data_IF_611816578919
#
_entry.id   IF_611816578919
#
_cell.length_a   1.000
_cell.length_b   1.000
_cell.length_c   1.000
_cell.angle_alpha   90.00
_cell.angle_beta   90.00
_cell.angle_gamma   90.00
#
_symmetry.space_group_name_H-M   'P 1'
#
loop_
_entity.id
_entity.type
_entity.pdbx_description
1 polymer ?
#
# COMPACT_ATOMS: atom_id res chain seq x y z
N UNK A 1 28.60 18.79 -5.02
CA UNK A 1 27.46 18.84 -4.56
C UNK A 1 26.84 17.49 -5.27
N UNK A 2 27.07 16.37 -4.87
CA UNK A 2 26.59 15.14 -5.21
C UNK A 2 24.97 14.97 -5.37
N UNK A 3 24.35 14.76 -6.27
CA UNK A 3 22.50 14.41 -6.34
C UNK A 3 22.11 13.58 -4.93
N UNK A 4 21.55 14.24 -4.31
CA UNK A 4 20.29 13.05 -3.87
C UNK A 4 19.63 12.47 -4.31
N UNK A 5 20.31 11.04 -3.92
CA UNK A 5 19.66 10.11 -4.61
C UNK A 5 18.32 10.12 -3.80
N UNK A 6 17.20 9.67 -4.24
CA UNK A 6 15.88 9.90 -3.69
C UNK A 6 16.02 8.57 -2.78
N UNK A 7 15.76 8.59 -1.83
CA UNK A 7 15.56 7.65 -0.71
C UNK A 7 14.65 6.50 -0.75
N UNK A 8 13.75 6.50 -1.73
CA UNK A 8 12.33 6.12 -2.19
C UNK A 8 12.31 4.89 -2.96
N UNK A 9 13.42 4.30 -2.83
CA UNK A 9 13.55 2.94 -2.57
C UNK A 9 12.85 1.72 -2.17
N UNK A 10 11.46 2.35 -2.42
CA UNK A 10 10.44 1.06 -2.32
C UNK A 10 10.75 -0.23 -2.81
N UNK A 11 12.13 -0.66 -2.79
CA UNK A 11 13.07 -1.50 -3.05
C UNK A 11 12.86 -3.32 -3.37
N UNK A 12 11.35 -3.49 -2.85
CA UNK A 12 10.85 -4.87 -3.29
C UNK A 12 9.36 -4.72 -4.28
N UNK A 13 9.73 -4.60 -5.79
CA UNK A 13 8.67 -4.89 -6.62
C UNK A 13 7.79 -6.36 -6.29
N UNK A 14 8.52 -7.10 -5.47
CA UNK A 14 7.77 -8.34 -5.24
C UNK A 14 6.96 -8.30 -3.57
N UNK A 15 6.30 -9.38 -3.83
CA UNK A 15 5.44 -9.78 -2.59
C UNK A 15 6.01 -10.18 -1.30
N UNK A 16 6.25 -9.95 -0.40
CA UNK A 16 7.28 -10.52 0.85
C UNK A 16 6.64 -12.13 0.73
N UNK A 17 5.64 -12.43 0.52
CA UNK A 17 4.61 -13.33 0.67
C UNK A 17 5.03 -14.48 -0.12
N UNK A 18 4.70 -14.17 -1.58
CA UNK A 18 4.94 -15.02 -2.47
C UNK A 18 6.41 -14.93 -3.82
N UNK A 19 6.46 -13.40 -3.79
CA UNK A 19 7.78 -13.00 -4.63
C UNK A 19 7.18 -12.61 -6.02
N UNK A 20 5.62 -12.75 -6.15
CA UNK A 20 5.31 -12.30 -7.76
C UNK A 20 5.00 -10.85 -7.53
N UNK A 21 4.97 -9.99 -8.34
CA UNK A 21 5.49 -8.74 -8.39
C UNK A 21 3.66 -7.88 -9.35
N UNK A 22 3.22 -8.71 -9.44
CA UNK A 22 1.45 -8.37 -10.13
C UNK A 22 0.43 -7.38 -8.38
N UNK A 23 0.54 -5.96 -8.67
CA UNK A 23 -0.28 -5.96 -7.72
C UNK A 23 -1.22 -4.58 -8.32
N UNK A 24 -2.16 -4.65 -7.51
CA UNK A 24 -3.33 -3.39 -7.85
C UNK A 24 -3.24 -2.77 -6.67
N UNK A 25 -2.94 -1.13 -7.13
CA UNK A 25 -3.05 -0.08 -6.05
C UNK A 25 -4.69 0.00 -5.76
N UNK A 26 -5.09 0.10 -4.40
CA UNK A 26 -5.86 0.63 -4.15
C UNK A 26 -6.46 1.59 -2.83
N UNK A 27 -7.35 1.48 -2.15
CA UNK A 27 -7.72 1.95 -0.55
C UNK A 27 -8.06 1.36 0.13
N UNK A 28 -7.63 1.24 1.56
CA UNK A 28 -7.93 0.28 3.01
C UNK A 28 -9.92 1.04 3.54
N UNK A 29 -10.42 0.53 3.43
CA UNK A 29 -11.95 1.39 3.71
C UNK A 29 -12.09 0.46 4.90
N UNK A 30 -13.04 0.88 5.97
CA UNK A 30 -13.64 -0.01 7.41
C UNK A 30 -14.76 -0.51 6.96
N UNK A 31 -15.52 -1.75 7.40
CA UNK A 31 -16.35 -2.35 6.58
C UNK A 31 -17.04 -2.83 8.19
N UNK A 32 -18.40 -1.60 8.51
CA UNK A 32 -19.19 -1.44 9.95
C UNK A 32 -18.74 -1.35 11.21
N UNK A 33 -19.15 -1.66 12.23
CA UNK A 33 -18.65 -1.45 13.63
C UNK A 33 -17.94 -2.26 14.22
N UNK A 34 -17.26 -3.33 13.60
CA UNK A 34 -16.18 -4.44 13.89
C UNK A 34 -14.95 -4.03 13.42
N UNK A 35 -14.17 -2.83 13.32
CA UNK A 35 -13.02 -2.68 12.82
C UNK A 35 -12.53 -3.61 11.83
N UNK A 36 -13.06 -4.12 10.82
CA UNK A 36 -12.32 -4.84 10.03
C UNK A 36 -12.06 -3.70 8.55
N UNK A 37 -10.84 -4.00 8.62
CA UNK A 37 -9.85 -3.35 7.28
C UNK A 37 -10.29 -4.26 6.40
N UNK A 38 -10.78 -3.47 4.96
CA UNK A 38 -11.30 -4.38 3.40
C UNK A 38 -10.40 -3.93 2.93
N UNK A 39 -9.79 -3.76 1.36
CA UNK A 39 -9.05 -3.59 0.42
C UNK A 39 -10.38 -3.11 -0.66
N UNK A 40 -9.81 -2.02 -0.83
CA UNK A 40 -11.34 -1.76 -2.23
C UNK A 40 -10.16 -1.72 -3.59
N UNK A 41 -10.16 -1.91 -4.55
CA UNK A 41 -9.55 -1.41 -5.96
C UNK A 41 -10.12 -0.10 -6.72
N UNK A 42 -9.64 0.74 -6.59
CA UNK A 42 -9.97 2.32 -7.28
C UNK A 42 -9.62 3.48 -6.38
N UNK A 43 -9.24 4.17 -6.87
CA UNK A 43 -8.45 5.40 -5.88
C UNK A 43 -7.48 5.42 -5.05
N UNK A 44 -6.65 5.41 -5.17
CA UNK A 44 -5.11 5.66 -4.34
C UNK A 44 -5.41 6.13 -2.80
N UNK A 45 -5.47 6.12 -1.74
CA UNK A 45 -5.44 7.16 -1.01
C UNK A 45 -6.59 7.06 0.37
N UNK A 46 -6.38 6.55 1.28
CA UNK A 46 -7.13 6.06 2.33
C UNK A 46 -6.68 6.98 3.81
N UNK A 47 -6.73 7.81 4.82
CA UNK A 47 -6.59 8.23 5.75
C UNK A 47 -6.77 7.52 7.08
N UNK A 48 -5.49 7.20 7.91
CA UNK A 48 -5.48 6.67 9.19
C UNK A 48 -5.18 7.68 10.02
N UNK A 49 -6.45 8.46 10.60
CA UNK A 49 -6.06 9.30 11.24
C UNK A 49 -5.22 10.61 10.56
N UNK A 50 -4.19 11.07 10.85
CA UNK A 50 -3.77 12.91 10.28
C UNK A 50 -2.60 11.76 8.81
N UNK A 51 -2.55 10.45 9.04
CA UNK A 51 -1.60 9.71 7.82
C UNK A 51 -2.12 9.60 6.30
N UNK A 52 -1.57 9.92 5.26
CA UNK A 52 -1.94 9.65 4.00
C UNK A 52 -1.27 8.32 3.67
N UNK A 53 -2.36 6.85 4.02
CA UNK A 53 -2.20 5.61 3.44
C UNK A 53 -2.08 5.06 2.23
N UNK A 54 -1.09 4.66 1.56
CA UNK A 54 -1.54 3.97 0.37
C UNK A 54 -1.29 2.73 0.55
N UNK A 55 -2.22 1.78 -0.31
CA UNK A 55 -2.50 0.09 -0.46
C UNK A 55 -1.74 -0.29 -1.38
N UNK A 56 -1.55 -1.61 -1.74
CA UNK A 56 -1.32 -2.63 -2.68
C UNK A 56 -1.63 -3.73 -2.54
N UNK A 57 -2.78 -4.46 -3.54
CA UNK A 57 -2.82 -5.56 -3.17
C UNK A 57 -2.20 -6.63 -4.28
N UNK A 58 -1.37 -7.77 -3.67
CA UNK A 58 -0.94 -8.97 -4.44
C UNK A 58 -1.90 -9.70 -4.77
N UNK A 59 -2.07 -9.76 -6.37
CA UNK A 59 -3.19 -10.54 -7.16
C UNK A 59 -2.93 -11.99 -7.72
N UNK A 60 -1.99 -12.23 -6.94
CA UNK A 60 -1.22 -14.07 -6.48
C UNK A 60 -2.07 -14.40 -5.59
N UNK A 61 -1.73 -14.05 -4.27
CA UNK A 61 -1.68 -14.44 -3.29
C UNK A 61 -2.37 -13.53 -1.81
N UNK A 62 -3.22 -12.49 -2.68
CA UNK A 62 -4.40 -11.76 -1.90
C UNK A 62 -3.22 -10.59 -0.67
N UNK A 63 -2.24 -10.69 -0.43
CA UNK A 63 -1.58 -10.02 0.43
C UNK A 63 -1.62 -8.43 0.25
N UNK A 64 -1.81 -7.69 1.52
CA UNK A 64 -1.72 -6.24 1.06
C UNK A 64 -0.92 -5.52 1.84
N UNK A 65 -0.18 -4.52 1.19
CA UNK A 65 1.33 -3.62 1.46
C UNK A 65 0.43 -2.83 1.83
N UNK A 66 1.15 -2.10 2.96
CA UNK A 66 0.43 -0.65 3.53
C UNK A 66 1.79 0.17 3.08
N UNK A 67 1.85 1.94 2.55
CA UNK A 67 2.79 2.56 2.59
C UNK A 67 2.28 4.08 3.27
N UNK A 68 2.79 4.65 3.97
CA UNK A 68 2.43 5.92 4.28
C UNK A 68 3.49 6.89 3.30
N UNK A 69 3.29 7.92 3.03
CA UNK A 69 3.56 8.99 2.22
C UNK A 69 3.87 9.89 3.03
N UNK A 70 5.17 10.22 3.59
CA UNK A 70 5.87 11.50 4.27
C UNK A 70 5.83 12.68 3.42
N UNK A 71 5.56 13.77 3.42
CA UNK A 71 5.20 15.25 2.69
C UNK A 71 6.60 15.68 2.75
#
# INVERSE_FOLDING_TARGET
MEKRKNDDQYSEDRCPVCGDNRFEWGKLHTRGENSRIGFKPQDAGFMVGSMNVDARHCMTCGNVLLFTKED
#
